data_IF_182273054590
#
_entry.id   IF_182273054590
#
_cell.length_a   1.000
_cell.length_b   1.000
_cell.length_c   1.000
_cell.angle_alpha   90.00
_cell.angle_beta   90.00
_cell.angle_gamma   90.00
#
_symmetry.space_group_name_H-M   'P 1'
#
loop_
_entity.id
_entity.type
_entity.pdbx_description
1 polymer ?
#
# COMPACT_ATOMS: atom_id res chain seq x y z
N UNK A 1 32.38 19.54 -30.38
CA UNK A 1 31.17 19.88 -30.35
C UNK A 1 29.77 18.90 -30.46
N UNK A 2 29.14 18.87 -29.26
CA UNK A 2 28.24 18.14 -29.19
C UNK A 2 27.22 18.43 -29.65
N UNK A 3 26.47 17.58 -30.45
CA UNK A 3 25.29 17.93 -31.74
C UNK A 3 24.50 18.69 -30.62
N UNK A 4 23.50 19.71 -30.59
CA UNK A 4 22.76 19.98 -29.43
C UNK A 4 21.46 19.65 -29.87
N UNK A 5 21.03 20.10 -31.31
CA UNK A 5 19.93 19.52 -31.93
C UNK A 5 19.57 17.72 -31.69
N UNK A 6 20.45 17.00 -31.73
CA UNK A 6 20.05 15.32 -31.44
C UNK A 6 20.08 15.44 -29.65
N UNK A 7 20.31 16.26 -28.98
CA UNK A 7 20.29 15.91 -27.93
C UNK A 7 18.87 16.65 -27.16
N UNK A 8 18.74 18.00 -28.20
CA UNK A 8 17.68 18.44 -27.37
C UNK A 8 16.03 17.72 -28.04
N UNK A 9 16.19 17.01 -29.26
CA UNK A 9 14.83 16.14 -29.62
C UNK A 9 15.33 14.69 -28.90
N UNK A 10 15.67 14.20 -28.26
CA UNK A 10 16.19 13.29 -27.15
C UNK A 10 15.17 13.64 -26.17
N UNK A 11 15.85 14.81 -25.55
CA UNK A 11 14.97 15.82 -24.29
C UNK A 11 13.42 15.60 -24.61
N UNK A 12 13.19 16.24 -25.25
CA UNK A 12 11.64 16.65 -26.11
C UNK A 12 10.57 15.55 -26.10
N UNK A 13 11.44 14.14 -26.82
CA UNK A 13 10.82 12.92 -26.52
C UNK A 13 11.03 12.12 -25.94
N UNK A 14 11.98 12.56 -24.39
CA UNK A 14 11.38 11.90 -23.21
C UNK A 14 10.35 12.80 -22.38
N UNK A 15 10.40 13.99 -22.39
CA UNK A 15 9.37 14.40 -21.65
C UNK A 15 8.06 14.39 -22.25
N UNK A 16 7.92 14.29 -23.70
CA UNK A 16 6.28 13.77 -24.15
C UNK A 16 6.51 12.55 -23.51
N UNK A 17 7.12 11.79 -23.79
CA UNK A 17 6.81 10.13 -22.82
C UNK A 17 6.37 10.05 -22.19
N UNK A 18 6.96 10.67 -20.93
CA UNK A 18 7.26 10.90 -19.16
C UNK A 18 5.39 11.72 -18.99
N UNK A 19 5.36 12.93 -20.22
CA UNK A 19 3.97 13.38 -19.82
C UNK A 19 2.62 12.87 -19.97
N UNK A 20 2.82 12.10 -21.54
CA UNK A 20 1.93 11.02 -22.01
C UNK A 20 1.77 9.95 -21.01
N UNK A 21 2.33 9.32 -19.97
CA UNK A 21 2.42 8.21 -19.44
C UNK A 21 1.75 9.06 -18.14
N UNK A 22 2.57 10.14 -17.31
CA UNK A 22 1.66 10.73 -16.34
C UNK A 22 -0.20 10.90 -16.73
N UNK A 23 -0.34 11.31 -17.57
CA UNK A 23 -1.81 11.56 -17.97
C UNK A 23 -2.63 10.45 -18.45
N UNK A 24 -2.23 9.34 -18.89
CA UNK A 24 -2.98 8.10 -19.27
C UNK A 24 -3.15 7.66 -17.70
N UNK A 25 -1.98 7.53 -17.06
CA UNK A 25 -1.70 6.53 -15.41
C UNK A 25 -3.41 7.69 -14.68
N UNK A 26 -3.32 9.00 -14.44
CA UNK A 26 -3.91 9.64 -14.09
C UNK A 26 -5.65 9.47 -14.54
N UNK A 27 -5.60 9.62 -15.74
CA UNK A 27 -6.56 9.23 -16.45
C UNK A 27 -7.50 7.68 -15.99
N UNK A 28 -6.84 6.82 -15.99
CA UNK A 28 -6.74 5.18 -15.29
C UNK A 28 -7.07 5.26 -14.13
N UNK A 29 -6.65 5.96 -13.35
CA UNK A 29 -7.08 5.98 -12.14
C UNK A 29 -8.57 6.81 -11.34
N UNK A 30 -8.81 7.53 -12.33
CA UNK A 30 -9.59 8.42 -12.19
C UNK A 30 -11.33 7.61 -12.40
N UNK A 31 -11.02 6.75 -13.57
CA UNK A 31 -12.39 5.59 -13.46
C UNK A 31 -11.91 5.12 -12.51
N UNK A 32 -10.93 3.75 -12.25
CA UNK A 32 -11.12 3.04 -11.26
C UNK A 32 -11.33 3.23 -9.96
N UNK A 33 -11.45 4.65 -9.35
CA UNK A 33 -11.92 5.17 -8.10
C UNK A 33 -13.17 5.56 -8.37
N UNK A 34 -14.09 5.27 -9.55
CA UNK A 34 -15.29 5.75 -9.69
C UNK A 34 -16.35 4.10 -9.64
N UNK A 35 -15.46 2.92 -10.02
CA UNK A 35 -15.60 1.49 -9.87
C UNK A 35 -14.86 0.81 -9.57
N UNK A 36 -14.16 0.67 -8.37
CA UNK A 36 -12.90 -0.27 -7.83
C UNK A 36 -13.69 -2.12 -8.14
N UNK A 37 -12.75 -2.52 -8.80
CA UNK A 37 -12.76 -4.08 -8.67
C UNK A 37 -12.94 -4.57 -7.13
N UNK A 38 -13.86 -5.62 -7.05
CA UNK A 38 -13.82 -6.51 -5.47
C UNK A 38 -12.41 -6.80 -5.16
N UNK A 39 -12.52 -7.20 -3.64
CA UNK A 39 -11.56 -7.85 -2.84
C UNK A 39 -11.28 -9.10 -3.35
N UNK A 40 -9.80 -9.72 -3.10
CA UNK A 40 -9.52 -11.28 -3.33
C UNK A 40 -9.97 -11.98 -2.26
N UNK A 41 -10.54 -13.02 -2.23
CA UNK A 41 -10.91 -14.01 -1.05
C UNK A 41 -9.89 -15.02 -1.43
N UNK A 42 -8.72 -15.21 -1.02
CA UNK A 42 -7.94 -16.10 -0.69
C UNK A 42 -8.54 -17.71 0.08
N UNK A 43 -7.96 -18.52 -0.26
CA UNK A 43 -8.12 -20.22 -0.16
C UNK A 43 -8.40 -20.09 1.49
N UNK A 44 -7.13 -19.44 1.96
CA UNK A 44 -7.43 -20.27 3.76
C UNK A 44 -8.19 -19.07 4.15
N UNK A 45 -8.96 -17.69 3.84
CA UNK A 45 -9.71 -17.02 4.22
C UNK A 45 -11.31 -16.71 4.47
N UNK A 46 -12.18 -17.20 4.81
CA UNK A 46 -13.38 -17.04 4.68
C UNK A 46 -13.95 -15.85 4.07
N UNK A 47 -13.87 -14.81 4.34
CA UNK A 47 -13.90 -13.24 3.88
C UNK A 47 -12.66 -12.80 3.06
N UNK A 48 -13.19 -11.78 1.63
CA UNK A 48 -12.50 -10.98 0.95
C UNK A 48 -10.95 -10.27 1.91
N UNK A 49 -10.14 -10.32 1.34
CA UNK A 49 -9.32 -9.12 1.76
C UNK A 49 -9.47 -7.64 1.82
N UNK A 50 -9.69 -6.76 2.82
CA UNK A 50 -10.04 -5.59 2.92
C UNK A 50 -8.91 -4.83 2.16
N UNK A 51 -9.59 -3.51 1.25
CA UNK A 51 -9.12 -2.99 0.24
C UNK A 51 -8.33 -1.71 1.10
N UNK A 52 -7.15 -1.09 1.05
CA UNK A 52 -6.44 0.02 2.32
C UNK A 52 -7.09 1.19 2.65
N UNK A 53 -8.34 1.37 1.85
CA UNK A 53 -8.88 2.55 2.53
C UNK A 53 -10.49 1.93 3.72
N UNK A 54 -10.49 0.50 3.62
CA UNK A 54 -11.65 -0.28 4.23
C UNK A 54 -10.62 -0.26 5.50
N UNK A 55 -9.72 -0.68 5.80
CA UNK A 55 -8.25 -0.88 6.81
C UNK A 55 -9.38 0.47 7.76
N UNK A 56 -9.50 -0.33 8.68
CA UNK A 56 -10.11 1.00 10.15
C UNK A 56 -8.82 0.49 11.10
N UNK A 57 -8.13 1.56 11.78
CA UNK A 57 -7.48 1.35 13.07
C UNK A 57 -8.55 0.79 14.18
N UNK A 58 -8.22 -0.61 14.83
CA UNK A 58 -9.26 -0.48 15.82
C UNK A 58 -9.22 0.33 16.75
N UNK A 59 -10.63 1.29 17.15
CA UNK A 59 -10.22 2.20 18.88
C UNK A 59 -9.75 1.49 19.97
N UNK A 60 -8.71 0.27 20.21
CA UNK A 60 -7.87 -0.06 21.14
C UNK A 60 -7.13 1.24 21.40
N UNK A 61 -7.40 2.37 22.22
CA UNK A 61 -6.70 3.44 22.47
C UNK A 61 -5.48 3.34 22.73
N UNK A 62 -5.34 4.61 21.79
CA UNK A 62 -3.58 4.72 21.74
C UNK A 62 -3.51 5.78 23.77
N UNK A 63 -2.09 5.77 24.09
CA UNK A 63 -1.71 4.17 24.94
C UNK A 63 -2.20 2.86 24.96
N UNK A 64 -2.37 1.41 24.50
CA UNK A 64 -2.88 0.55 24.69
C UNK A 64 -2.53 -0.03 26.04
N UNK A 65 -3.73 0.17 27.03
CA UNK A 65 -3.32 -0.92 28.31
C UNK A 65 -4.15 -2.34 27.34
N UNK A 66 -2.55 -2.89 26.44
CA UNK A 66 -2.88 -4.06 26.55
C UNK A 66 -2.65 -4.94 27.68
N UNK A 67 -3.88 -5.62 27.48
CA UNK A 67 -4.33 -7.25 28.31
C UNK A 67 -2.75 -7.95 28.05
N UNK A 68 -1.69 -7.97 27.17
CA UNK A 68 -0.55 -8.31 27.07
C UNK A 68 -0.09 -8.19 28.62
N UNK A 69 -0.06 -9.43 29.58
CA UNK A 69 0.39 -9.83 30.70
C UNK A 69 2.19 -9.48 30.39
N UNK A 70 2.68 -8.90 31.46
CA UNK A 70 3.98 -8.89 31.36
C UNK A 70 5.02 -9.53 30.94
N UNK A 71 5.45 -8.89 29.65
CA UNK A 71 6.74 -9.76 29.04
C UNK A 71 7.66 -11.26 29.99
N UNK A 72 7.89 -10.24 31.05
CA UNK A 72 8.65 -10.99 31.75
C UNK A 72 8.18 -12.10 32.49
N UNK A 73 6.26 -11.71 33.40
CA UNK A 73 5.53 -12.69 33.79
C UNK A 73 5.27 -13.63 32.90
N UNK A 74 5.30 -13.77 31.02
CA UNK A 74 4.81 -14.34 30.30
C UNK A 74 5.49 -15.61 30.22
N UNK A 75 6.96 -15.19 30.14
CA UNK A 75 7.74 -16.06 30.20
C UNK A 75 8.00 -17.13 31.13
N UNK A 76 7.86 -16.57 32.19
CA UNK A 76 8.56 -17.08 33.82
C UNK A 76 7.03 -18.19 33.56
N UNK A 77 5.61 -17.79 33.30
CA UNK A 77 4.76 -18.27 33.66
C UNK A 77 5.13 -19.68 32.46
N UNK A 78 5.31 -19.07 31.56
CA UNK A 78 5.60 -20.73 30.23
C UNK A 78 6.34 -21.57 31.09
N UNK A 79 7.43 -21.33 31.52
CA UNK A 79 8.70 -21.82 31.91
C UNK A 79 8.05 -22.44 33.40
N UNK A 80 7.20 -22.45 33.59
CA UNK A 80 6.36 -23.08 35.26
C UNK A 80 5.61 -23.55 34.55
N UNK A 81 4.93 -24.17 33.51
CA UNK A 81 3.74 -24.94 32.60
C UNK A 81 4.64 -26.29 32.32
N UNK A 82 5.79 -25.85 31.85
CA UNK A 82 6.79 -26.87 30.86
C UNK A 82 7.63 -27.86 31.91
#
# INVERSE_FOLDING_TARGET
MPNQVGTQIARTFDWVVCKAAGITFNTIQFFNKRNPNPSVTPKWSDKPLLKSWEKTKPTLGFPRQTDSLCPACVKEAREAII
#
